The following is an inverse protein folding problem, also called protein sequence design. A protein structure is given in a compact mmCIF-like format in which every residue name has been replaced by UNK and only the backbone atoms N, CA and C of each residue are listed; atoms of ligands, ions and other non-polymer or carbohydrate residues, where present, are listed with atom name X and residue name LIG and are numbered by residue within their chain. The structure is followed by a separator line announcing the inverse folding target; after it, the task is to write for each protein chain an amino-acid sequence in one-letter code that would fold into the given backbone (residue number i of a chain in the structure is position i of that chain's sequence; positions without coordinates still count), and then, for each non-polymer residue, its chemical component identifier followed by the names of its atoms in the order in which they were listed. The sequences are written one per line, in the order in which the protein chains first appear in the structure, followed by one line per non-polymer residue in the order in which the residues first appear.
data_IF_936732163220
#
_entry.id   IF_936732163220
#
_cell.length_a   1.000
_cell.length_b   1.000
_cell.length_c   1.000
_cell.angle_alpha   90.00
_cell.angle_beta   90.00
_cell.angle_gamma   90.00
#
_symmetry.space_group_name_H-M   'P 1'
#
loop_
_entity.id
_entity.type
_entity.pdbx_description
1 polymer ?
#
# COMPACT_ATOMS: atom_id res chain seq x y z
N UNK A 1 30.98 -14.66 -26.75
CA UNK A 1 30.33 -15.43 -25.15
C UNK A 1 29.27 -14.53 -25.14
N UNK A 2 27.91 -14.54 -26.15
CA UNK A 2 26.65 -13.63 -26.01
C UNK A 2 25.73 -14.49 -25.00
N UNK A 3 25.11 -13.63 -24.45
CA UNK A 3 24.21 -13.51 -23.87
C UNK A 3 22.47 -13.70 -24.55
N UNK A 4 22.09 -14.81 -24.27
CA UNK A 4 21.14 -15.43 -24.79
C UNK A 4 19.69 -14.13 -24.76
N UNK A 5 19.39 -13.70 -25.83
CA UNK A 5 18.06 -12.91 -25.92
C UNK A 5 16.87 -13.52 -25.78
N UNK A 6 16.28 -13.08 -24.26
CA UNK A 6 14.94 -13.83 -23.84
C UNK A 6 13.91 -12.62 -24.47
N UNK A 7 13.28 -13.35 -25.79
CA UNK A 7 12.37 -12.72 -26.52
C UNK A 7 10.78 -13.39 -25.34
N UNK A 8 10.76 -12.28 -25.01
CA UNK A 8 9.11 -12.31 -24.01
C UNK A 8 8.29 -12.08 -24.94
N UNK A 9 8.12 -13.21 -25.25
CA UNK A 9 6.37 -13.04 -26.35
C UNK A 9 5.58 -12.28 -25.66
N UNK A 10 4.79 -11.13 -25.66
CA UNK A 10 4.00 -10.93 -24.89
C UNK A 10 2.62 -11.01 -25.66
N UNK A 11 2.13 -11.65 -24.84
CA UNK A 11 0.76 -12.58 -25.35
C UNK A 11 -0.73 -11.80 -25.63
N UNK A 12 -0.33 -10.67 -25.54
CA UNK A 12 -1.70 -9.37 -25.54
C UNK A 12 -1.98 -9.40 -26.79
N UNK A 13 -1.20 -9.68 -27.98
CA UNK A 13 -1.77 -9.38 -29.27
C UNK A 13 -2.83 -10.90 -29.78
N UNK A 14 -3.92 -9.78 -30.55
CA UNK A 14 -4.91 -9.85 -31.04
C UNK A 14 -6.05 -10.86 -30.89
N UNK A 15 -7.18 -10.80 -30.12
CA UNK A 15 -8.44 -11.38 -30.32
C UNK A 15 -9.04 -10.06 -30.06
N UNK A 16 -9.59 -9.41 -31.59
CA UNK A 16 -10.40 -8.44 -31.67
C UNK A 16 -12.03 -9.53 -31.52
N UNK A 17 -12.92 -8.41 -30.19
CA UNK A 17 -14.39 -9.23 -29.59
C UNK A 17 -15.52 -8.34 -30.63
N UNK A 18 -15.77 -9.01 -31.66
CA UNK A 18 -16.75 -8.80 -32.23
C UNK A 18 -17.50 -8.10 -31.01
N UNK A 19 -18.15 -6.82 -31.63
CA UNK A 19 -19.23 -6.10 -30.78
C UNK A 19 -20.83 -6.86 -31.19
N UNK A 20 -21.20 -7.54 -30.00
CA UNK A 20 -22.62 -8.31 -30.47
C UNK A 20 -23.47 -7.00 -30.89
N UNK A 21 -24.16 -7.51 -31.90
CA UNK A 21 -25.41 -6.73 -32.41
C UNK A 21 -26.47 -7.58 -31.72
N UNK A 22 -27.12 -6.72 -30.43
CA UNK A 22 -28.10 -7.47 -29.85
C UNK A 22 -29.21 -6.62 -29.65
N UNK A 23 -30.15 -6.12 -31.00
CA UNK A 23 -31.37 -5.52 -30.13
C UNK A 23 -32.18 -6.53 -29.46
N UNK A 24 -32.44 -6.55 -28.22
CA UNK A 24 -33.25 -7.25 -27.78
C UNK A 24 -33.89 -6.39 -26.16
N UNK A 25 -35.01 -6.04 -26.39
CA UNK A 25 -35.78 -5.51 -24.89
C UNK A 25 -36.15 -5.92 -23.74
N UNK A 26 -35.88 -5.56 -22.74
CA UNK A 26 -36.15 -6.24 -21.45
C UNK A 26 -36.12 -5.49 -20.54
N UNK A 27 -37.19 -5.01 -19.95
CA UNK A 27 -37.48 -3.97 -18.86
C UNK A 27 -37.14 -4.68 -17.37
N UNK A 28 -35.91 -4.84 -17.16
CA UNK A 28 -35.61 -4.96 -16.07
C UNK A 28 -35.60 -3.73 -15.16
N UNK A 29 -35.75 -4.23 -13.78
CA UNK A 29 -36.46 -3.72 -12.27
C UNK A 29 -34.99 -2.52 -12.36
N UNK A 30 -35.61 -1.31 -12.00
CA UNK A 30 -34.75 -0.38 -11.38
C UNK A 30 -33.12 -0.88 -10.57
N UNK A 31 -33.99 -1.63 -9.68
CA UNK A 31 -33.41 -1.85 -8.58
C UNK A 31 -32.28 -2.67 -9.01
N UNK A 32 -32.39 -3.42 -9.70
CA UNK A 32 -31.09 -4.61 -10.25
C UNK A 32 -29.88 -3.71 -11.47
N UNK A 33 -30.73 -2.92 -11.87
CA UNK A 33 -29.77 -2.04 -12.70
C UNK A 33 -29.01 -0.81 -11.85
N UNK A 34 -29.42 -0.41 -10.85
CA UNK A 34 -29.12 0.31 -9.12
C UNK A 34 -28.06 -0.82 -8.65
N UNK A 35 -27.99 -1.83 -8.46
CA UNK A 35 -27.16 -2.41 -8.16
C UNK A 35 -25.92 -3.00 -9.01
N UNK A 36 -26.44 -2.97 -10.29
CA UNK A 36 -24.94 -2.97 -11.12
C UNK A 36 -24.14 -2.21 -11.45
N UNK A 37 -24.79 -0.87 -11.27
CA UNK A 37 -24.17 0.40 -11.41
C UNK A 37 -24.00 0.81 -10.19
N UNK A 38 -23.91 0.15 -8.70
CA UNK A 38 -23.18 0.60 -7.68
C UNK A 38 -22.22 -0.35 -7.55
N UNK A 39 -22.23 -1.88 -7.77
CA UNK A 39 -20.99 -3.21 -8.00
C UNK A 39 -20.03 -2.29 -9.24
N UNK A 40 -20.54 -2.10 -10.30
CA UNK A 40 -19.55 -1.61 -11.43
C UNK A 40 -18.93 -0.22 -10.50
N UNK A 41 -19.42 1.09 -10.02
CA UNK A 41 -19.00 2.33 -9.15
C UNK A 41 -17.62 1.51 -8.31
N UNK A 42 -18.64 0.60 -7.56
CA UNK A 42 -16.77 0.01 -6.79
C UNK A 42 -16.11 -0.68 -6.85
N UNK A 43 -16.01 -1.38 -8.22
CA UNK A 43 -15.03 -2.00 -8.56
C UNK A 43 -14.07 -1.18 -9.61
N UNK A 44 -14.36 0.24 -10.01
CA UNK A 44 -13.80 0.87 -10.80
C UNK A 44 -13.10 1.68 -9.65
N UNK A 45 -14.19 1.70 -8.28
CA UNK A 45 -13.22 2.51 -7.09
C UNK A 45 -12.03 1.83 -6.52
N UNK A 46 -12.40 0.09 -6.68
CA UNK A 46 -11.05 -0.68 -6.62
C UNK A 46 -10.15 -0.81 -7.81
N UNK A 47 -10.39 -0.60 -8.97
CA UNK A 47 -9.58 -0.29 -9.90
C UNK A 47 -8.57 1.09 -10.01
N UNK A 48 -9.34 1.73 -9.92
CA UNK A 48 -8.76 3.28 -9.64
C UNK A 48 -7.93 3.38 -8.55
N UNK A 49 -7.84 2.71 -7.37
CA UNK A 49 -6.60 2.33 -6.61
C UNK A 49 -6.21 1.31 -6.55
N UNK A 50 -5.62 0.62 -7.88
CA UNK A 50 -4.32 -0.12 -8.22
C UNK A 50 -3.88 0.79 -9.91
N UNK A 51 -4.58 1.72 -10.77
CA UNK A 51 -3.84 2.72 -11.65
C UNK A 51 -2.75 2.99 -10.95
N UNK A 52 -3.13 3.95 -9.70
CA UNK A 52 -2.19 4.50 -8.87
C UNK A 52 -1.52 3.85 -7.99
N UNK A 53 -0.49 3.44 -7.37
CA UNK A 53 -0.13 1.86 -6.80
C UNK A 53 -0.57 2.51 -5.30
N UNK A 54 -0.80 1.12 -4.27
CA UNK A 54 -1.47 0.97 -3.19
C UNK A 54 -1.12 1.99 -2.54
N UNK A 55 -1.87 1.93 -0.92
CA UNK A 55 -1.99 3.22 -0.41
C UNK A 55 -0.17 3.29 0.74
N UNK A 56 0.11 2.03 1.00
CA UNK A 56 1.23 1.86 1.59
C UNK A 56 2.24 2.19 0.97
N UNK A 57 2.14 2.25 0.02
CA UNK A 57 3.68 2.54 -0.73
C UNK A 57 3.60 4.80 -0.87
N UNK A 58 2.15 5.28 -1.14
CA UNK A 58 2.07 6.38 -1.54
C UNK A 58 2.07 7.50 0.06
N UNK A 59 1.86 8.54 -0.21
CA UNK A 59 1.79 9.72 0.57
C UNK A 59 0.37 9.76 1.63
N UNK A 60 -0.87 9.21 1.00
CA UNK A 60 -1.93 9.05 1.33
C UNK A 60 -1.93 7.77 2.39
N UNK A 61 -1.20 7.02 2.60
CA UNK A 61 -0.76 5.61 3.73
C UNK A 61 0.00 5.66 4.83
N UNK A 62 0.48 6.60 4.36
CA UNK A 62 1.83 7.59 5.73
C UNK A 62 2.35 8.48 6.49
N UNK A 63 1.90 8.63 7.86
CA UNK A 63 1.58 9.48 8.64
C UNK A 63 2.82 10.40 8.62
N UNK A 64 2.83 11.57 8.91
CA UNK A 64 3.60 13.08 9.56
C UNK A 64 4.69 12.60 10.37
N UNK A 65 3.87 12.15 11.23
CA UNK A 65 4.70 11.56 12.58
C UNK A 65 5.91 10.81 12.09
N UNK A 66 5.89 9.89 11.31
CA UNK A 66 6.25 8.73 10.87
C UNK A 66 5.85 7.04 11.23
N UNK A 67 6.39 6.32 10.33
CA UNK A 67 5.30 5.23 10.19
C UNK A 67 3.87 5.39 8.86
N UNK A 68 3.39 4.07 9.05
CA UNK A 68 1.98 3.81 7.90
C UNK A 68 1.26 4.45 9.30
N UNK A 69 0.02 4.86 8.31
CA UNK A 69 -1.25 5.12 8.74
C UNK A 69 -2.28 3.93 8.86
N UNK A 70 -3.12 3.97 9.46
CA UNK A 70 -4.42 3.00 9.21
C UNK A 70 -4.19 2.58 7.81
N UNK A 71 -5.05 3.68 6.79
CA UNK A 71 -5.25 2.96 5.78
C UNK A 71 -4.17 2.56 4.94
N UNK A 72 -2.84 2.93 5.47
CA UNK A 72 -1.38 2.05 4.60
C UNK A 72 -1.21 0.46 5.61
N UNK A 73 -1.37 0.75 6.76
CA UNK A 73 -1.27 -0.46 7.07
C UNK A 73 -2.55 -1.71 6.66
N UNK A 74 -3.51 -1.09 6.52
CA UNK A 74 -4.64 -2.12 5.61
C UNK A 74 -4.48 -2.87 4.30
N UNK A 75 -3.80 -1.21 3.77
CA UNK A 75 -3.38 -1.39 2.50
C UNK A 75 -2.60 -2.30 1.74
N UNK A 76 -1.80 -2.35 2.79
CA UNK A 76 -0.18 -3.55 3.34
C UNK A 76 -0.43 -4.92 3.30
N UNK A 77 -2.04 -4.86 4.35
CA UNK A 77 -2.24 -6.04 4.70
C UNK A 77 -3.21 -6.96 3.39
N UNK A 78 -3.78 -6.13 3.03
CA UNK A 78 -4.64 -6.15 1.59
C UNK A 78 -3.76 -7.16 0.24
N UNK A 79 -2.71 -6.39 0.36
CA UNK A 79 -1.31 -7.05 -0.43
C UNK A 79 -0.49 -8.14 -0.01
N UNK A 80 -0.62 -8.13 1.28
CA UNK A 80 0.43 -9.21 2.44
C UNK A 80 -0.84 -10.23 2.92
N UNK A 81 -0.97 -11.29 2.52
CA UNK A 81 -2.18 -12.03 3.72
C UNK A 81 -1.39 -12.82 4.36
N UNK A 82 -1.83 -12.47 5.83
CA UNK A 82 -1.49 -13.05 6.45
C UNK A 82 -0.10 -12.10 7.46
N UNK A 83 -0.38 -11.05 6.93
CA UNK A 83 0.71 -10.53 8.06
C UNK A 83 -0.38 -9.45 8.85
N UNK A 84 0.48 -9.20 10.05
CA UNK A 84 -0.65 -8.66 11.25
C UNK A 84 0.79 -7.33 11.42
N UNK A 85 0.41 -6.01 10.41
CA UNK A 85 1.18 -5.01 10.82
C UNK A 85 0.70 -3.94 11.83
N UNK A 86 1.42 -4.36 13.08
CA UNK A 86 1.25 -3.49 14.43
C UNK A 86 1.09 -1.94 14.06
N UNK A 87 0.87 -1.06 14.59
CA UNK A 87 0.84 0.57 14.98
C UNK A 87 2.22 0.56 16.18
N UNK A 88 2.75 1.86 16.31
CA UNK A 88 4.06 1.96 17.09
C UNK A 88 3.10 1.85 18.24
N UNK A 89 3.79 1.28 19.76
CA UNK A 89 3.34 1.66 21.00
C UNK A 89 4.31 2.23 21.79
N UNK A 90 3.21 3.60 22.51
CA UNK A 90 4.21 4.53 23.36
C UNK A 90 4.22 3.93 24.48
N UNK A 91 3.56 3.16 25.08
CA UNK A 91 3.48 2.46 26.18
C UNK A 91 5.06 1.86 27.02
N UNK A 92 5.26 2.02 27.83
CA UNK A 92 6.49 1.69 28.31
C UNK A 92 6.33 0.24 29.24
N UNK A 93 7.40 -0.58 29.50
CA UNK A 93 7.24 -2.17 29.41
C UNK A 93 6.69 -2.84 27.98
N UNK A 94 6.39 -2.15 27.01
CA UNK A 94 6.06 -3.03 25.99
C UNK A 94 7.20 -3.47 25.07
N UNK A 95 6.84 -4.99 25.08
CA UNK A 95 8.60 -5.54 24.74
C UNK A 95 9.09 -5.38 23.44
N UNK A 96 7.89 -5.34 22.41
CA UNK A 96 8.02 -4.82 20.87
C UNK A 96 8.63 -3.05 21.20
N UNK A 97 8.08 -2.66 21.88
CA UNK A 97 8.33 -0.80 21.95
C UNK A 97 10.65 -0.95 22.54
N UNK A 98 10.48 -1.85 23.44
CA UNK A 98 11.57 -1.68 23.83
C UNK A 98 12.53 -2.53 22.94
N UNK A 99 12.24 -3.48 22.15
CA UNK A 99 13.09 -4.26 20.88
C UNK A 99 12.97 -3.00 20.43
N UNK A 100 12.28 -2.35 19.40
CA UNK A 100 12.67 -1.71 18.52
C UNK A 100 13.49 -0.22 18.57
N UNK A 101 13.39 0.31 20.08
CA UNK A 101 13.99 1.35 20.45
C UNK A 101 15.26 1.13 20.55
N UNK A 102 15.65 -0.25 20.99
CA UNK A 102 17.39 -0.85 20.93
C UNK A 102 17.79 -0.80 19.63
N UNK A 103 17.17 -1.27 19.03
CA UNK A 103 17.89 -1.34 17.18
C UNK A 103 17.99 0.04 17.20
N UNK A 104 16.95 0.71 16.56
CA UNK A 104 16.89 1.94 16.41
C UNK A 104 17.91 3.19 16.72
N UNK A 105 17.84 3.30 18.09
CA UNK A 105 18.68 3.99 18.90
C UNK A 105 20.25 3.43 18.38
N UNK A 106 20.52 2.22 18.48
CA UNK A 106 21.57 1.77 18.14
C UNK A 106 22.40 2.32 16.63
N UNK A 107 21.21 1.88 15.58
CA UNK A 107 21.12 2.52 14.28
C UNK A 107 21.67 3.51 14.20
N UNK A 108 20.65 4.61 15.04
CA UNK A 108 21.40 6.17 14.53
C UNK A 108 22.48 6.39 15.13
N UNK A 109 23.19 5.93 16.18
CA UNK A 109 24.23 6.30 16.93
C UNK A 109 25.03 5.78 15.61
N UNK A 110 25.20 4.54 15.23
CA UNK A 110 26.58 3.93 14.60
C UNK A 110 26.50 4.05 13.44
N UNK A 111 25.43 4.21 12.39
CA UNK A 111 25.19 4.20 11.04
C UNK A 111 24.52 5.25 10.48
N UNK A 112 24.25 6.57 11.09
CA UNK A 112 23.45 7.41 11.00
C UNK A 112 24.40 8.59 10.86
N UNK A 113 24.32 8.97 10.08
CA UNK A 113 25.93 10.83 9.42
C UNK A 113 25.00 11.57 10.88
N UNK A 114 25.89 12.54 11.12
CA UNK A 114 25.59 13.81 12.38
C UNK A 114 24.69 14.29 11.88
N UNK A 115 24.10 14.91 10.79
CA UNK A 115 23.57 15.81 9.98
C UNK A 115 22.01 14.78 10.19
N UNK A 116 21.76 14.29 9.93
CA UNK A 116 20.83 13.38 9.73
C UNK A 116 20.57 12.78 11.43
N UNK A 117 21.24 12.20 12.37
CA UNK A 117 20.96 12.10 13.37
C UNK A 117 20.48 13.46 13.97
N UNK A 118 20.72 14.55 13.88
CA UNK A 118 20.39 15.97 14.62
C UNK A 118 19.13 16.41 14.37
N UNK A 119 18.76 16.12 12.38
CA UNK A 119 17.41 16.50 11.99
C UNK A 119 16.37 15.70 12.31
N UNK A 120 15.37 16.75 12.99
CA UNK A 120 14.12 16.30 13.97
C UNK A 120 13.20 15.41 13.10
N UNK A 121 12.93 16.04 11.73
CA UNK A 121 12.65 15.69 10.49
C UNK A 121 12.92 14.04 9.43
N UNK A 122 14.39 14.18 10.23
CA UNK A 122 14.37 12.44 9.43
C UNK A 122 13.78 11.65 9.78
N UNK A 123 13.97 10.71 8.55
CA UNK A 123 12.83 9.54 9.03
C UNK A 123 12.85 8.78 10.23
N UNK A 124 14.54 8.60 10.74
CA UNK A 124 14.64 7.62 11.63
C UNK A 124 14.70 8.66 13.25
N UNK A 125 14.36 10.13 12.96
CA UNK A 125 13.80 11.07 14.17
C UNK A 125 12.46 10.58 14.60
N UNK A 126 11.36 10.79 13.58
CA UNK A 126 10.13 10.31 13.20
C UNK A 126 9.64 9.02 13.75
N UNK A 127 10.44 8.07 13.12
CA UNK A 127 10.35 6.69 13.89
C UNK A 127 10.46 6.91 15.40
N UNK A 128 11.23 6.89 16.02
CA UNK A 128 11.79 7.03 17.36
C UNK A 128 10.82 7.67 17.85
N UNK A 129 10.22 8.95 17.83
CA UNK A 129 9.20 9.60 18.36
C UNK A 129 7.93 9.04 18.89
N UNK A 130 7.74 8.13 16.88
CA UNK A 130 6.07 7.28 17.56
C UNK A 130 6.16 6.03 18.59
N UNK A 131 7.24 5.80 18.73
CA UNK A 131 7.86 4.80 19.26
C UNK A 131 8.17 5.39 21.16
N UNK A 132 7.76 6.72 21.22
CA UNK A 132 8.55 7.56 22.76
C UNK A 132 9.64 6.77 22.96
N UNK A 133 10.62 6.35 22.04
CA UNK A 133 12.15 6.53 22.11
C UNK A 133 12.78 7.71 21.81
#
# INVERSE_FOLDING_TARGET
MGHPNLDIKNPLAKKQVKAPTGNTGLAGKMGDRKMMMDKMRNRLREDNLTTEGAAWTKKSGKNSEGGLNEKGRKSYEKENPGSDLKAPSKKAGNPRRASFCARMKGMKKKLTSKKTASDPDSRINKSLRAWNC
#
